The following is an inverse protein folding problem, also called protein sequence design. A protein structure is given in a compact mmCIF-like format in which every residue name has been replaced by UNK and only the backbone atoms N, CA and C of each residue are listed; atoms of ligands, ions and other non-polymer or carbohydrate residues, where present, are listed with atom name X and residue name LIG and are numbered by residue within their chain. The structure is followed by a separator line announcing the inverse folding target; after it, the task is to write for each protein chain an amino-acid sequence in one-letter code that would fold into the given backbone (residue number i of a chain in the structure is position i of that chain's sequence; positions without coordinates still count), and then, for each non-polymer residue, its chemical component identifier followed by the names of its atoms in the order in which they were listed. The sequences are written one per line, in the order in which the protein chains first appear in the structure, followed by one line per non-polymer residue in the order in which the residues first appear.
data_IF_086629770858
#
_entry.id   IF_086629770858
#
_cell.length_a   1.000
_cell.length_b   1.000
_cell.length_c   1.000
_cell.angle_alpha   90.00
_cell.angle_beta   90.00
_cell.angle_gamma   90.00
#
_symmetry.space_group_name_H-M   'P 1'
#
loop_
_entity.id
_entity.type
_entity.pdbx_description
1 polymer ?
#
# COMPACT_ATOMS: atom_id res chain seq x y z
N UNK A 1 26.16 -2.87 7.25
CA UNK A 1 27.04 -1.74 7.37
C UNK A 1 26.50 -0.65 8.55
N UNK A 2 27.01 -0.37 9.30
CA UNK A 2 26.88 0.94 10.66
C UNK A 2 26.70 2.11 10.16
N UNK A 3 25.87 2.98 10.25
CA UNK A 3 26.15 4.45 10.13
C UNK A 3 25.23 5.44 9.76
N UNK A 4 24.65 6.61 9.97
CA UNK A 4 24.13 7.41 9.51
C UNK A 4 23.63 7.63 8.21
N UNK A 5 24.42 7.06 7.10
CA UNK A 5 24.29 6.79 5.50
C UNK A 5 23.15 5.75 5.20
N UNK A 6 22.83 4.80 6.05
CA UNK A 6 21.93 3.58 5.72
C UNK A 6 20.83 4.33 5.76
N UNK A 7 20.29 5.48 6.37
CA UNK A 7 18.92 5.91 6.38
C UNK A 7 18.49 6.90 5.38
N UNK A 8 19.77 7.69 4.62
CA UNK A 8 20.28 8.41 3.47
C UNK A 8 20.09 7.60 2.15
N UNK A 9 20.75 6.58 2.02
CA UNK A 9 20.44 5.65 1.53
C UNK A 9 19.46 4.35 1.24
N UNK A 10 18.55 4.52 2.30
CA UNK A 10 17.61 3.75 2.69
C UNK A 10 16.38 4.58 1.83
N UNK A 11 16.08 5.90 2.22
CA UNK A 11 15.06 7.10 1.71
C UNK A 11 15.46 7.14 0.48
N UNK A 12 16.40 7.28 -0.14
CA UNK A 12 16.84 7.79 -1.78
C UNK A 12 16.32 6.84 -2.84
N UNK A 13 16.91 5.19 -2.22
CA UNK A 13 16.43 4.11 -2.91
C UNK A 13 15.15 3.84 -2.86
N UNK A 14 14.49 4.11 -1.50
CA UNK A 14 13.22 3.70 -1.04
C UNK A 14 11.89 4.62 -2.20
N UNK A 15 12.31 5.95 -1.86
CA UNK A 15 11.88 7.22 -2.77
C UNK A 15 12.12 6.62 -4.07
N UNK A 16 13.21 6.16 -5.01
CA UNK A 16 13.13 5.73 -6.21
C UNK A 16 12.47 4.69 -6.28
N UNK A 17 12.26 3.78 -5.69
CA UNK A 17 11.12 2.65 -5.87
C UNK A 17 9.55 2.56 -6.16
N UNK A 18 9.58 3.65 -5.16
CA UNK A 18 8.21 4.24 -4.34
C UNK A 18 7.41 4.80 -5.75
N UNK A 19 8.72 5.72 -6.26
CA UNK A 19 8.43 7.02 -7.53
C UNK A 19 8.06 5.71 -8.77
N UNK A 20 8.90 4.72 -8.78
CA UNK A 20 8.40 3.86 -10.36
C UNK A 20 7.45 2.42 -9.73
N UNK A 21 6.87 2.57 -8.68
CA UNK A 21 5.51 1.98 -8.68
C UNK A 21 4.27 2.66 -8.90
N UNK A 22 5.00 3.71 -8.06
CA UNK A 22 3.38 4.84 -8.43
C UNK A 22 3.23 5.24 -10.07
N UNK A 23 4.65 5.11 -10.89
CA UNK A 23 4.61 5.51 -12.39
C UNK A 23 3.72 4.08 -12.99
N UNK A 24 4.55 2.84 -12.66
CA UNK A 24 4.01 1.76 -13.06
C UNK A 24 2.54 1.38 -12.89
N UNK A 25 2.04 1.53 -11.61
CA UNK A 25 0.37 1.40 -11.34
C UNK A 25 -0.42 2.51 -12.24
N UNK A 26 0.10 3.92 -12.31
CA UNK A 26 -0.34 4.86 -12.99
C UNK A 26 -0.72 4.45 -14.59
N UNK A 27 0.70 4.10 -15.16
CA UNK A 27 0.43 3.38 -16.21
C UNK A 27 -0.23 2.09 -16.86
N UNK A 28 -0.15 1.43 -15.82
CA UNK A 28 -1.23 0.31 -15.73
C UNK A 28 -2.49 0.59 -15.89
N UNK A 29 -3.46 1.61 -14.79
CA UNK A 29 -4.43 1.96 -14.37
C UNK A 29 -4.70 2.62 -15.60
N UNK A 30 -4.47 3.76 -16.13
CA UNK A 30 -4.71 4.40 -17.17
C UNK A 30 -4.88 3.90 -19.08
N UNK A 31 -4.16 2.37 -18.84
CA UNK A 31 -3.83 1.54 -19.88
C UNK A 31 -5.47 0.88 -19.89
N UNK A 32 -5.83 0.40 -18.86
CA UNK A 32 -6.75 -0.11 -18.46
C UNK A 32 -8.17 -0.05 -18.23
N UNK A 33 -8.06 1.59 -18.04
CA UNK A 33 -9.45 2.53 -17.98
C UNK A 33 -8.69 4.04 -18.36
N UNK A 34 -8.86 4.78 -19.45
CA UNK A 34 -8.15 5.84 -19.77
C UNK A 34 -8.97 6.89 -18.67
N UNK A 35 -9.73 7.03 -18.07
CA UNK A 35 -10.82 8.00 -17.72
C UNK A 35 -10.50 7.63 -16.13
N UNK A 36 -9.75 6.89 -15.51
CA UNK A 36 -9.16 6.87 -14.15
C UNK A 36 -8.41 8.11 -13.82
N UNK A 37 -8.90 8.79 -12.35
CA UNK A 37 -8.20 9.63 -11.53
C UNK A 37 -7.76 9.64 -10.69
N UNK A 38 -7.52 8.36 -10.30
CA UNK A 38 -7.38 8.13 -8.55
C UNK A 38 -7.05 6.63 -8.37
N UNK A 39 -5.77 5.80 -8.14
CA UNK A 39 -5.61 5.16 -7.50
C UNK A 39 -5.71 5.02 -6.32
N UNK A 40 -5.98 3.95 -5.60
CA UNK A 40 -5.94 3.67 -3.99
C UNK A 40 -5.01 2.39 -4.24
N UNK A 41 -3.91 1.68 -3.41
CA UNK A 41 -2.85 0.47 -3.41
C UNK A 41 -3.28 0.43 -1.87
N UNK A 42 -3.67 -0.78 -1.37
CA UNK A 42 -3.70 -1.23 0.15
C UNK A 42 -2.69 -2.34 -0.08
N UNK A 43 -1.86 -2.23 0.54
CA UNK A 43 -0.73 -3.10 0.77
C UNK A 43 -0.23 -3.27 2.12
N UNK A 44 0.46 -4.75 2.24
CA UNK A 44 1.34 -4.65 3.39
C UNK A 44 1.51 -4.16 4.47
N UNK A 45 2.62 -3.10 4.26
CA UNK A 45 3.34 -2.17 4.86
C UNK A 45 2.89 -0.58 4.43
N UNK A 46 2.15 -0.23 3.98
CA UNK A 46 2.19 1.03 3.38
C UNK A 46 0.81 1.05 2.89
N UNK A 47 -0.12 2.08 2.41
CA UNK A 47 -1.40 2.37 1.61
C UNK A 47 -1.04 3.91 0.69
N UNK A 48 -1.17 3.80 -0.12
CA UNK A 48 -0.97 4.94 -1.44
C UNK A 48 -1.94 5.18 -1.71
N UNK A 49 -2.04 6.81 -2.03
CA UNK A 49 -3.44 7.38 -2.73
C UNK A 49 -2.71 8.33 -3.88
N UNK A 50 -3.25 7.99 -4.75
CA UNK A 50 -2.07 8.59 -6.09
C UNK A 50 -3.50 9.32 -6.95
N UNK A 51 -3.37 10.53 -6.79
CA UNK A 51 -4.23 11.70 -8.41
C UNK A 51 -3.81 11.53 -9.09
N UNK A 52 -4.59 10.76 -10.29
CA UNK A 52 -4.10 11.05 -12.12
C UNK A 52 -5.00 12.55 -12.64
N UNK A 53 -4.27 12.92 -13.62
CA UNK A 53 -5.00 14.46 -14.16
C UNK A 53 -5.10 13.77 -15.79
N UNK A 54 -5.38 13.04 -16.64
CA UNK A 54 -5.15 12.97 -17.95
C UNK A 54 -4.10 11.83 -18.49
N UNK A 55 -4.41 11.32 -17.24
CA UNK A 55 -3.36 10.09 -17.41
C UNK A 55 -1.73 10.07 -16.38
N UNK A 56 -1.86 11.31 -16.60
CA UNK A 56 -0.22 11.53 -15.75
C UNK A 56 -0.65 12.05 -14.09
N UNK A 57 0.22 11.23 -13.35
CA UNK A 57 0.53 11.39 -12.05
C UNK A 57 0.58 12.97 -11.79
N UNK A 58 -0.32 13.96 -10.71
CA UNK A 58 -0.32 14.52 -10.38
C UNK A 58 -0.48 15.08 -8.65
N UNK A 59 -0.47 14.30 -8.36
CA UNK A 59 -0.37 14.33 -6.59
C UNK A 59 0.07 12.68 -6.00
N UNK A 60 0.30 12.40 -4.67
CA UNK A 60 -0.24 11.17 -4.33
C UNK A 60 0.53 11.44 -2.91
N UNK A 61 -0.04 10.29 -1.77
CA UNK A 61 0.51 10.39 -0.48
C UNK A 61 0.45 8.81 -0.08
N UNK A 62 1.29 8.85 0.92
CA UNK A 62 1.76 7.36 1.46
C UNK A 62 0.93 7.06 2.94
N UNK A 63 0.23 6.27 3.51
CA UNK A 63 0.42 6.56 4.38
C UNK A 63 1.53 6.08 5.04
N UNK A 64 2.27 7.23 7.12
CA UNK A 64 3.23 6.63 7.27
C UNK A 64 3.26 5.24 8.00
N UNK A 65 3.84 4.31 8.20
CA UNK A 65 4.14 3.42 8.84
C UNK A 65 3.32 3.33 10.23
N UNK A 66 2.50 3.93 10.97
CA UNK A 66 1.94 3.42 11.97
C UNK A 66 0.62 2.50 11.51
N UNK A 67 0.70 1.24 11.60
CA UNK A 67 -0.13 0.25 10.73
C UNK A 67 -1.47 0.18 11.36
N UNK A 68 -2.54 1.13 10.91
CA UNK A 68 -3.75 0.95 11.87
C UNK A 68 -4.56 1.33 9.57
N UNK A 69 -4.49 -0.68 9.45
CA UNK A 69 -5.71 -0.60 8.17
C UNK A 69 -4.97 -1.16 6.65
N UNK A 70 -3.76 -1.71 7.07
CA UNK A 70 -2.79 -2.43 5.98
C UNK A 70 -2.94 -3.91 6.02
N UNK A 71 -2.46 -4.71 4.98
CA UNK A 71 -2.57 -5.79 5.15
C UNK A 71 -1.39 -6.62 6.39
N UNK A 72 -0.55 -5.96 6.57
CA UNK A 72 0.34 -6.80 7.67
C UNK A 72 -0.72 -6.97 9.28
N UNK A 73 -1.19 -5.32 9.57
CA UNK A 73 -1.88 -5.78 10.08
C UNK A 73 -2.82 -6.64 10.79
N UNK A 74 -4.10 -7.07 9.99
CA UNK A 74 -4.46 -8.26 9.45
C UNK A 74 -4.05 -10.12 9.67
N UNK A 75 -2.64 -9.65 8.81
CA UNK A 75 -1.47 -10.89 9.28
C UNK A 75 -1.12 -11.20 10.95
N UNK A 76 -1.30 -10.12 11.31
CA UNK A 76 -0.29 -10.31 12.66
C UNK A 76 -2.02 -10.30 13.96
N UNK A 77 -3.03 -10.01 13.42
CA UNK A 77 -4.44 -10.35 13.82
C UNK A 77 -4.75 -11.55 14.09
N UNK A 78 -4.68 -12.65 12.60
CA UNK A 78 -4.71 -13.63 12.60
C UNK A 78 -3.87 -14.52 12.61
N UNK A 79 -2.65 -14.21 13.13
CA UNK A 79 -1.44 -15.48 13.91
C UNK A 79 -2.19 -15.03 15.15
N UNK A 80 -2.18 -13.90 16.11
CA UNK A 80 -2.79 -13.84 17.36
C UNK A 80 -3.70 -14.22 17.81
N UNK A 81 -4.87 -14.42 16.47
CA UNK A 81 -6.04 -15.72 17.19
C UNK A 81 -5.75 -16.77 16.41
N UNK A 82 -4.70 -17.55 16.07
CA UNK A 82 -4.62 -18.46 15.78
C UNK A 82 -5.55 -19.28 14.55
N UNK A 83 -5.98 -18.32 13.66
CA UNK A 83 -6.84 -18.35 12.66
C UNK A 83 -6.42 -18.05 10.77
N UNK A 84 -6.75 -18.85 10.16
CA UNK A 84 -6.01 -18.61 8.67
C UNK A 84 -6.30 -17.49 7.81
N UNK A 85 -5.28 -16.34 7.51
CA UNK A 85 -5.88 -15.37 6.87
C UNK A 85 -6.29 -14.98 5.52
N UNK A 86 -6.39 -16.47 4.78
CA UNK A 86 -7.16 -16.49 3.49
C UNK A 86 -8.28 -16.88 3.42
N UNK A 87 -8.55 -17.85 4.45
CA UNK A 87 -9.85 -18.96 4.60
C UNK A 87 -10.88 -18.29 5.89
N UNK A 88 -10.23 -17.61 7.19
CA UNK A 88 -11.00 -17.66 8.01
C UNK A 88 -11.24 -15.95 8.68
N UNK A 89 -9.72 -15.37 8.09
CA UNK A 89 -10.31 -14.07 8.77
C UNK A 89 -11.42 -13.13 8.33
N UNK A 90 -11.92 -12.90 7.38
CA UNK A 90 -12.55 -12.63 6.29
C UNK A 90 -13.96 -12.61 6.69
N UNK A 91 -14.15 -14.37 6.89
CA UNK A 91 -15.46 -15.00 7.11
C UNK A 91 -15.79 -14.13 8.72
N UNK A 92 -14.96 -14.59 9.83
CA UNK A 92 -15.09 -14.53 11.31
C UNK A 92 -15.25 -12.78 11.42
N UNK A 93 -14.69 -11.81 10.71
CA UNK A 93 -15.00 -10.26 10.55
C UNK A 93 -16.28 -10.07 10.60
N UNK A 94 -16.41 -11.09 9.00
CA UNK A 94 -18.28 -10.44 9.00
C UNK A 94 -19.24 -10.88 9.89
N UNK A 95 -19.02 -11.83 10.25
CA UNK A 95 -19.85 -12.74 11.54
C UNK A 95 -19.66 -11.79 13.07
N UNK A 96 -18.76 -11.09 13.28
CA UNK A 96 -19.14 -10.13 14.16
C UNK A 96 -20.34 -9.51 14.76
N UNK A 97 -20.85 -9.61 15.39
CA UNK A 97 -21.67 -8.50 15.82
C UNK A 97 -21.07 -6.91 16.17
N UNK A 98 -21.60 -6.19 15.34
CA UNK A 98 -21.10 -4.33 14.95
C UNK A 98 -21.44 -4.14 16.65
#
# INVERSE_FOLDING_TARGET
ATGSGRYLTGDFVGADVVRNEITAQARAAVAADPTVDTLIEIGGQDSKFVRLHGGAVVDFTMNHACAAGTGSFLEEQAERLRIGIEKDFGRLALSSPG
#
